data_IF_981698517585
#
_entry.id   IF_981698517585
#
_cell.length_a   1.000
_cell.length_b   1.000
_cell.length_c   1.000
_cell.angle_alpha   90.00
_cell.angle_beta   90.00
_cell.angle_gamma   90.00
#
_symmetry.space_group_name_H-M   'P 1'
#
loop_
_entity.id
_entity.type
_entity.pdbx_description
1 polymer ?
#
# COMPACT_ATOMS: atom_id res chain seq x y z
N UNK A 1 -29.62 6.50 22.77
CA UNK A 1 -28.09 7.18 22.59
C UNK A 1 -28.58 8.37 22.06
N UNK A 2 -29.31 8.88 21.35
CA UNK A 2 -29.62 10.05 20.91
C UNK A 2 -29.79 11.39 22.25
N UNK A 3 -30.23 11.11 22.98
CA UNK A 3 -30.49 11.49 24.51
C UNK A 3 -28.72 11.45 25.31
N UNK A 4 -27.99 10.64 24.92
CA UNK A 4 -26.63 10.69 25.50
C UNK A 4 -26.06 11.74 24.54
N UNK A 5 -25.80 11.92 23.39
CA UNK A 5 -25.49 12.71 22.37
C UNK A 5 -25.70 14.23 23.14
N UNK A 6 -27.06 14.24 23.16
CA UNK A 6 -27.59 15.75 23.70
C UNK A 6 -26.92 16.11 24.93
N UNK A 7 -27.11 15.05 25.99
CA UNK A 7 -26.67 15.38 27.02
C UNK A 7 -24.69 15.82 27.31
N UNK A 8 -24.11 14.78 26.41
CA UNK A 8 -23.05 15.38 25.77
C UNK A 8 -22.60 16.46 25.40
N UNK A 9 -23.63 17.28 24.71
CA UNK A 9 -23.25 18.25 23.75
C UNK A 9 -23.23 19.59 25.09
N UNK A 10 -24.61 19.20 26.15
CA UNK A 10 -24.82 20.37 26.96
C UNK A 10 -23.63 20.48 28.10
N UNK A 11 -23.35 19.20 28.42
CA UNK A 11 -22.15 19.12 29.40
C UNK A 11 -20.35 19.81 29.27
N UNK A 12 -20.62 19.39 27.66
CA UNK A 12 -19.63 20.04 26.76
C UNK A 12 -19.70 22.01 27.07
N UNK A 13 -20.98 21.92 27.12
CA UNK A 13 -21.37 23.67 26.95
C UNK A 13 -20.72 23.85 28.84
N UNK A 14 -21.46 23.61 29.24
CA UNK A 14 -21.01 23.76 30.36
C UNK A 14 -19.82 23.67 30.91
N UNK A 15 -19.26 22.52 31.03
CA UNK A 15 -17.59 22.89 30.89
C UNK A 15 -16.72 23.58 30.70
N UNK A 16 -17.40 24.37 29.15
CA UNK A 16 -16.71 25.93 29.02
C UNK A 16 -16.91 27.16 30.05
N UNK A 17 -18.46 27.35 30.55
CA UNK A 17 -18.56 28.64 31.43
C UNK A 17 -17.62 27.89 32.64
N UNK A 18 -17.66 26.79 33.11
CA UNK A 18 -17.55 26.89 34.34
C UNK A 18 -16.57 24.95 34.07
N UNK A 19 -14.62 25.31 33.80
CA UNK A 19 -14.30 23.86 34.01
C UNK A 19 -14.60 23.16 35.50
N UNK A 20 -14.85 22.00 35.20
CA UNK A 20 -14.50 21.36 36.31
C UNK A 20 -15.59 21.21 37.41
N UNK A 21 -16.64 21.69 36.94
CA UNK A 21 -18.12 22.32 37.80
C UNK A 21 -18.68 20.53 38.46
N UNK A 22 -18.48 20.59 39.93
CA UNK A 22 -18.81 19.07 40.32
C UNK A 22 -18.26 17.93 39.94
N UNK A 23 -19.27 16.81 39.25
CA UNK A 23 -18.69 15.84 38.33
C UNK A 23 -18.80 15.85 36.67
N UNK A 24 -18.95 16.94 36.30
CA UNK A 24 -19.08 17.27 34.52
C UNK A 24 -18.27 16.59 34.39
N UNK A 25 -16.93 16.68 34.42
CA UNK A 25 -16.11 15.46 33.12
C UNK A 25 -17.00 13.62 33.40
N UNK A 26 -16.76 13.24 34.68
CA UNK A 26 -16.99 11.94 34.49
C UNK A 26 -18.82 12.00 34.09
N UNK A 27 -19.57 13.01 34.23
CA UNK A 27 -21.03 12.97 33.44
C UNK A 27 -20.48 12.86 32.12
N UNK A 28 -19.67 13.24 31.39
CA UNK A 28 -18.88 13.61 30.10
C UNK A 28 -18.47 12.18 29.04
N UNK A 29 -17.60 11.58 30.40
CA UNK A 29 -17.52 10.28 29.96
C UNK A 29 -18.58 9.28 29.79
N UNK A 30 -19.12 9.27 30.80
CA UNK A 30 -20.45 7.85 30.88
C UNK A 30 -21.44 8.94 29.66
N UNK A 31 -21.69 10.31 29.32
CA UNK A 31 -22.98 10.24 28.42
C UNK A 31 -21.74 9.83 26.84
N UNK A 32 -20.54 10.27 27.11
CA UNK A 32 -19.90 9.53 25.43
C UNK A 32 -20.05 8.04 25.64
N UNK A 33 -19.52 7.38 26.80
CA UNK A 33 -19.72 6.00 26.11
C UNK A 33 -21.12 5.53 25.85
N UNK A 34 -22.06 5.87 26.63
CA UNK A 34 -23.74 5.68 26.27
C UNK A 34 -23.81 6.25 25.38
N UNK A 35 -23.54 7.19 24.63
CA UNK A 35 -24.00 7.68 23.64
C UNK A 35 -23.12 6.92 22.21
N UNK A 36 -22.44 6.35 22.42
CA UNK A 36 -20.96 5.67 21.03
C UNK A 36 -21.90 4.55 20.63
N UNK A 37 -21.99 4.30 19.47
CA UNK A 37 -22.34 2.53 18.65
C UNK A 37 -20.79 2.22 18.53
N UNK A 38 -21.12 1.09 19.18
CA UNK A 38 -19.98 0.24 18.92
C UNK A 38 -20.27 -1.21 17.59
N UNK A 39 -18.84 -0.73 16.64
CA UNK A 39 -19.22 -2.00 15.84
C UNK A 39 -18.42 -3.23 15.99
N UNK A 40 -18.92 -4.01 15.69
CA UNK A 40 -17.59 -5.45 15.26
C UNK A 40 -17.11 -5.35 14.21
N UNK A 41 -16.38 -5.87 13.31
CA UNK A 41 -16.08 -5.78 12.16
C UNK A 41 -15.47 -7.11 12.41
N UNK A 42 -16.00 -7.72 11.04
CA UNK A 42 -15.84 -9.19 10.80
C UNK A 42 -15.42 -9.33 9.41
N UNK A 43 -14.60 -10.52 9.34
CA UNK A 43 -14.15 -11.09 7.88
C UNK A 43 -14.88 -12.38 7.63
N UNK A 44 -15.67 -12.73 6.06
CA UNK A 44 -15.72 -13.88 6.10
C UNK A 44 -15.30 -14.05 4.32
N UNK A 45 -14.64 -15.48 4.82
CA UNK A 45 -13.95 -15.94 3.17
C UNK A 45 -15.40 -16.72 2.33
N UNK A 46 -16.23 -15.97 1.32
CA UNK A 46 -16.94 -16.93 0.73
C UNK A 46 -16.12 -16.81 -0.55
N UNK A 47 -15.18 -16.76 -0.89
CA UNK A 47 -14.52 -17.62 -2.22
C UNK A 47 -14.13 -19.29 -2.00
N UNK A 48 -13.55 -19.49 -2.92
CA UNK A 48 -13.06 -21.09 -3.46
C UNK A 48 -11.88 -21.40 -2.71
N UNK A 49 -11.11 -19.83 -2.59
CA UNK A 49 -9.92 -19.80 -2.61
C UNK A 49 -9.30 -19.65 -0.91
N UNK A 50 -7.99 -20.43 -0.70
CA UNK A 50 -7.74 -20.37 0.75
C UNK A 50 -7.17 -19.00 0.94
N UNK A 51 -7.31 -18.32 1.90
CA UNK A 51 -6.90 -16.69 2.33
C UNK A 51 -6.10 -17.04 4.15
N UNK A 52 -4.54 -16.51 3.40
CA UNK A 52 -3.67 -16.74 4.65
C UNK A 52 -4.35 -15.99 6.16
N UNK A 53 -3.89 -16.76 6.81
CA UNK A 53 -4.49 -15.90 8.25
C UNK A 53 -3.96 -14.75 8.65
N UNK A 54 -3.08 -14.60 8.20
CA UNK A 54 -1.75 -12.89 7.90
C UNK A 54 -2.50 -11.93 7.15
N UNK A 55 -3.28 -12.01 6.23
CA UNK A 55 -4.18 -11.10 4.88
C UNK A 55 -5.37 -11.01 5.92
N UNK A 56 -5.95 -11.87 6.22
CA UNK A 56 -7.24 -11.97 7.12
C UNK A 56 -7.24 -10.31 8.33
N UNK A 57 -6.47 -10.95 9.17
CA UNK A 57 -5.35 -9.90 10.45
C UNK A 57 -5.07 -8.66 10.02
N UNK A 58 -4.51 -8.64 8.71
CA UNK A 58 -3.99 -7.30 7.88
C UNK A 58 -4.79 -6.77 7.22
N UNK A 59 -6.41 -7.27 7.18
CA UNK A 59 -7.32 -6.94 6.17
C UNK A 59 -8.16 -5.94 7.02
N UNK A 60 -7.67 -6.55 8.71
CA UNK A 60 -8.41 -6.05 9.63
C UNK A 60 -8.40 -4.56 10.60
N UNK A 61 -6.59 -4.72 10.60
CA UNK A 61 -5.50 -3.51 10.61
C UNK A 61 -6.05 -2.50 10.18
N UNK A 62 -7.11 -1.85 9.98
CA UNK A 62 -7.74 -0.50 8.78
C UNK A 62 -7.70 0.37 10.02
N UNK A 63 -7.01 1.82 9.25
CA UNK A 63 -6.99 3.15 9.94
C UNK A 63 -8.61 3.57 10.11
N UNK A 64 -9.23 3.95 11.24
CA UNK A 64 -10.55 4.54 11.35
C UNK A 64 -10.46 5.95 11.50
N UNK A 65 -8.95 6.82 11.09
CA UNK A 65 -9.09 8.17 10.87
C UNK A 65 -9.73 9.11 10.63
N UNK A 66 -10.63 8.65 9.50
CA UNK A 66 -11.11 9.27 7.99
C UNK A 66 -12.74 8.94 8.30
N UNK A 67 -12.70 8.00 8.92
CA UNK A 67 -14.41 7.72 9.34
C UNK A 67 -14.73 8.86 10.48
N UNK A 68 -14.75 9.93 10.40
CA UNK A 68 -14.83 11.17 11.18
C UNK A 68 -15.78 11.18 11.84
N UNK A 69 -16.68 10.27 12.33
CA UNK A 69 -18.06 9.92 13.70
C UNK A 69 -17.50 9.47 15.05
N UNK A 70 -17.58 10.47 15.48
CA UNK A 70 -17.46 10.70 17.02
C UNK A 70 -18.08 10.08 17.60
N UNK A 71 -19.34 9.34 17.34
CA UNK A 71 -20.18 8.72 18.07
C UNK A 71 -20.17 7.07 17.48
N UNK A 72 -18.84 6.42 16.28
CA UNK A 72 -18.78 5.12 16.41
C UNK A 72 -17.20 4.84 16.78
N UNK A 73 -17.48 3.59 17.30
CA UNK A 73 -16.16 3.08 17.32
C UNK A 73 -16.31 1.66 16.54
N UNK A 74 -14.90 1.18 16.22
CA UNK A 74 -15.00 -0.02 15.38
C UNK A 74 -13.58 -0.89 16.22
N UNK A 75 -14.12 -2.22 16.52
CA UNK A 75 -13.36 -2.97 16.80
C UNK A 75 -13.02 -4.38 15.69
N UNK A 76 -11.86 -4.69 15.30
CA UNK A 76 -11.96 -6.00 14.79
C UNK A 76 -11.59 -7.46 16.04
N UNK A 77 -11.65 -6.79 17.11
CA UNK A 77 -11.93 -8.47 18.17
C UNK A 77 -12.57 -7.87 19.20
N UNK A 78 -13.59 -8.44 19.76
CA UNK A 78 -14.57 -8.32 20.81
C UNK A 78 -13.91 -8.14 21.93
N UNK A 79 -14.20 -6.93 22.70
CA UNK A 79 -13.80 -6.17 23.83
C UNK A 79 -14.69 -6.72 25.26
N UNK A 80 -14.24 -7.34 26.22
CA UNK A 80 -14.68 -7.53 27.27
C UNK A 80 -15.43 -6.88 27.83
N UNK A 81 -16.69 -6.81 28.32
CA UNK A 81 -17.48 -5.83 28.78
C UNK A 81 -18.58 -5.36 27.72
N UNK A 82 -18.00 -4.67 26.74
CA UNK A 82 -18.55 -3.91 25.39
C UNK A 82 -19.49 -4.52 24.99
N UNK A 83 -20.83 -3.84 24.37
CA UNK A 83 -21.68 -4.99 24.17
C UNK A 83 -22.35 -3.63 22.73
N UNK A 84 -22.04 -4.72 21.51
CA UNK A 84 -21.72 -4.01 20.03
C UNK A 84 -23.14 -4.28 19.72
N UNK A 85 -23.30 -2.74 18.82
CA UNK A 85 -24.73 -2.64 18.61
C UNK A 85 -24.66 -3.11 17.16
N UNK A 86 -23.67 -3.22 16.20
CA UNK A 86 -23.69 -3.57 14.73
C UNK A 86 -22.70 -4.22 14.63
N UNK A 87 -22.81 -5.10 13.59
CA UNK A 87 -21.24 -6.23 13.13
C UNK A 87 -21.56 -5.28 11.73
N UNK A 88 -20.36 -5.04 11.46
CA UNK A 88 -19.65 -4.84 10.06
C UNK A 88 -19.41 -6.26 9.17
N UNK A 89 -19.69 -7.20 8.56
CA UNK A 89 -19.53 -8.10 7.83
C UNK A 89 -18.59 -7.97 6.38
N UNK A 90 -17.60 -8.07 6.40
CA UNK A 90 -16.53 -7.79 5.30
C UNK A 90 -16.25 -9.26 4.40
N UNK A 91 -17.28 -9.70 3.52
CA UNK A 91 -17.14 -10.88 2.37
C UNK A 91 -16.73 -10.61 1.41
N UNK A 92 -15.75 -11.58 1.00
CA UNK A 92 -14.67 -11.66 0.36
C UNK A 92 -15.85 -12.87 -0.97
N UNK A 93 -16.15 -12.11 -1.96
CA UNK A 93 -16.79 -13.28 -3.12
C UNK A 93 -15.91 -13.71 -4.02
N UNK A 94 -15.37 -13.47 -4.46
CA UNK A 94 -14.74 -13.71 -5.92
C UNK A 94 -12.75 -13.05 -5.38
N UNK A 95 -11.89 -13.91 -6.01
CA UNK A 95 -10.48 -13.51 -5.97
C UNK A 95 -10.38 -13.92 -7.51
N UNK A 96 -10.34 -12.86 -8.55
CA UNK A 96 -9.20 -13.56 -9.84
C UNK A 96 -7.78 -13.13 -9.98
N UNK A 97 -6.96 -13.98 -10.69
CA UNK A 97 -5.57 -14.09 -10.66
C UNK A 97 -5.44 -14.13 -11.94
N UNK A 98 -4.75 -13.42 -12.73
CA UNK A 98 -4.52 -13.38 -14.37
C UNK A 98 -3.38 -14.57 -14.50
N UNK A 99 -3.12 -15.04 -15.15
CA UNK A 99 -2.17 -15.59 -16.16
C UNK A 99 -0.87 -14.82 -16.04
N UNK A 100 0.36 -14.90 -15.95
CA UNK A 100 1.34 -14.34 -16.02
C UNK A 100 0.97 -13.94 -17.40
N UNK A 101 1.69 -12.74 -17.86
CA UNK A 101 2.08 -12.35 -19.17
C UNK A 101 3.72 -11.91 -18.95
N UNK A 102 4.51 -12.65 -19.84
CA UNK A 102 5.58 -11.89 -20.02
C UNK A 102 5.79 -11.37 -21.43
N UNK A 103 7.06 -10.27 -21.56
CA UNK A 103 6.65 -9.39 -22.66
C UNK A 103 8.45 -9.18 -22.55
N UNK A 104 8.82 -9.84 -23.84
CA UNK A 104 10.15 -9.47 -23.86
C UNK A 104 10.47 -8.39 -24.82
N UNK A 105 11.59 -7.55 -24.27
CA UNK A 105 12.33 -6.21 -25.25
C UNK A 105 13.63 -6.34 -25.61
N UNK A 106 13.85 -6.45 -26.85
CA UNK A 106 15.25 -7.05 -27.45
C UNK A 106 15.93 -5.33 -27.63
N UNK A 107 16.81 -4.47 -27.51
CA UNK A 107 18.02 -3.66 -27.58
C UNK A 107 19.15 -3.61 -27.28
N UNK A 108 19.82 -2.88 -28.45
CA UNK A 108 21.55 -2.73 -28.23
C UNK A 108 22.20 -1.76 -27.64
N UNK A 109 22.95 -1.77 -26.56
CA UNK A 109 23.40 -0.65 -26.06
C UNK A 109 25.00 -0.66 -26.18
N UNK A 110 25.49 0.79 -27.29
CA UNK A 110 26.60 0.95 -27.41
C UNK A 110 27.81 1.69 -26.48
N UNK A 111 28.72 1.81 -26.15
CA UNK A 111 29.24 2.51 -24.94
C UNK A 111 30.89 2.11 -25.63
N UNK A 112 31.67 3.90 -25.65
CA UNK A 112 33.01 4.10 -25.72
C UNK A 112 33.56 3.79 -24.15
N UNK A 113 34.34 2.68 -23.97
CA UNK A 113 35.05 2.61 -22.90
C UNK A 113 36.64 2.96 -22.88
N UNK A 114 37.22 3.49 -22.07
CA UNK A 114 38.52 3.83 -21.97
C UNK A 114 39.63 2.24 -21.65
N UNK A 115 39.84 2.06 -23.05
CA UNK A 115 40.87 1.29 -23.07
C UNK A 115 42.74 1.29 -23.27
N UNK A 116 42.86 1.72 -22.40
CA UNK A 116 44.47 1.95 -22.15
C UNK A 116 44.54 3.55 -22.99
N UNK A 117 46.01 3.53 -23.74
CA UNK A 117 46.41 4.95 -23.82
C UNK A 117 46.96 4.18 -25.52
N UNK A 118 46.77 5.63 -26.49
CA UNK A 118 47.60 5.19 -27.80
C UNK A 118 48.60 6.36 -27.69
N UNK A 119 49.53 5.91 -28.88
CA UNK A 119 50.58 6.80 -28.94
C UNK A 119 50.10 7.50 -29.70
N UNK A 120 50.45 8.96 -30.45
CA UNK A 120 49.97 10.17 -30.89
C UNK A 120 51.04 10.08 -32.33
N UNK A 121 50.30 9.67 -33.43
CA UNK A 121 51.47 9.82 -34.15
C UNK A 121 51.08 11.15 -35.34
N UNK A 122 52.65 11.60 -36.30
CA UNK A 122 52.24 12.99 -37.09
C UNK A 122 51.65 12.05 -38.57
N UNK A 123 51.11 12.80 -39.40
CA UNK A 123 50.74 12.49 -41.04
C UNK A 123 52.30 11.72 -41.21
N UNK A 124 53.33 11.37 -41.00
CA UNK A 124 53.89 10.20 -41.46
C UNK A 124 54.05 8.88 -41.03
N UNK A 125 52.84 8.95 -39.65
CA UNK A 125 52.90 7.53 -38.90
C UNK A 125 53.99 7.70 -37.77
N UNK A 126 54.75 8.59 -37.74
CA UNK A 126 56.33 8.68 -36.42
C UNK A 126 55.64 8.98 -35.60
N UNK A 127 56.26 8.22 -34.41
CA UNK A 127 55.27 8.77 -33.04
C UNK A 127 55.82 10.24 -32.66
N UNK A 128 55.05 10.79 -32.02
CA UNK A 128 55.12 12.40 -31.74
C UNK A 128 56.00 12.32 -30.30
N UNK A 129 56.92 13.11 -29.62
CA UNK A 129 57.50 13.43 -28.75
C UNK A 129 57.04 14.34 -28.27
N UNK A 130 57.17 14.64 -26.74
CA UNK A 130 57.10 15.56 -25.48
C UNK A 130 58.26 16.50 -26.07
N UNK A 131 58.27 17.69 -25.26
CA UNK A 131 59.64 18.58 -25.08
C UNK A 131 60.54 17.84 -24.48
N UNK A 132 60.30 16.61 -23.83
CA UNK A 132 61.18 16.11 -22.80
C UNK A 132 61.79 14.64 -23.52
N UNK A 133 61.24 14.29 -24.96
CA UNK A 133 61.84 13.48 -25.50
C UNK A 133 61.10 12.22 -25.29
N UNK A 134 59.87 12.32 -24.52
CA UNK A 134 58.54 11.39 -24.07
C UNK A 134 57.61 11.27 -25.12
N UNK A 135 57.00 9.97 -25.49
CA UNK A 135 56.30 9.67 -26.21
C UNK A 135 54.67 10.68 -25.80
N UNK A 136 54.33 10.75 -26.62
CA UNK A 136 52.95 11.67 -26.07
C UNK A 136 51.61 10.50 -26.06
N UNK A 137 51.04 10.55 -24.72
CA UNK A 137 50.04 9.31 -25.16
C UNK A 137 48.81 10.32 -25.28
N UNK A 138 47.80 9.77 -25.81
CA UNK A 138 46.13 9.70 -25.80
C UNK A 138 45.53 8.72 -25.47
N UNK A 139 43.92 9.02 -24.47
CA UNK A 139 43.03 8.03 -24.03
C UNK A 139 42.95 7.44 -25.23
N UNK A 140 42.60 5.98 -25.29
CA UNK A 140 42.53 5.00 -26.31
C UNK A 140 41.15 4.58 -25.62
N UNK A 141 40.05 4.72 -26.66
CA UNK A 141 38.62 4.37 -26.32
C UNK A 141 38.41 2.90 -27.24
N UNK A 142 37.56 1.78 -27.04
CA UNK A 142 36.88 0.83 -27.27
C UNK A 142 35.68 0.82 -27.12
N UNK A 143 35.06 0.71 -28.80
CA UNK A 143 33.22 0.66 -28.60
C UNK A 143 32.88 -1.02 -28.11
N UNK A 144 32.12 -1.11 -26.82
CA UNK A 144 31.71 -2.11 -26.97
C UNK A 144 30.20 -2.36 -26.83
N UNK A 145 29.81 -3.20 -27.62
CA UNK A 145 27.94 -3.45 -27.42
C UNK A 145 27.73 -4.85 -26.82
N UNK A 146 26.77 -4.16 -26.22
CA UNK A 146 26.05 -5.34 -25.35
C UNK A 146 24.37 -5.33 -26.11
N UNK A 147 24.21 -6.64 -25.75
CA UNK A 147 23.01 -6.78 -26.63
C UNK A 147 22.22 -7.69 -24.90
N UNK A 148 20.79 -6.72 -24.33
CA UNK A 148 20.14 -6.56 -23.48
C UNK A 148 18.55 -7.16 -24.13
N UNK A 149 18.70 -8.16 -23.29
CA UNK A 149 17.18 -8.71 -23.21
C UNK A 149 16.40 -8.32 -21.65
N UNK A 150 15.48 -7.56 -22.25
CA UNK A 150 14.77 -7.34 -20.83
C UNK A 150 13.05 -7.68 -20.58
N UNK A 151 12.57 -8.32 -19.73
CA UNK A 151 11.40 -8.96 -19.34
C UNK A 151 10.89 -8.38 -18.47
N UNK A 152 9.84 -8.18 -19.09
CA UNK A 152 8.40 -7.51 -17.95
C UNK A 152 7.47 -8.32 -17.99
N UNK A 153 7.56 -9.12 -16.47
CA UNK A 153 6.05 -9.82 -15.90
C UNK A 153 5.20 -9.04 -15.76
N UNK A 154 4.14 -9.27 -15.81
CA UNK A 154 3.26 -9.32 -15.05
C UNK A 154 2.15 -9.67 -15.17
N UNK A 155 1.20 -9.62 -13.54
CA UNK A 155 0.39 -10.42 -13.17
C UNK A 155 -0.50 -9.37 -12.61
N UNK A 156 -2.17 -9.97 -12.80
CA UNK A 156 -2.92 -8.99 -12.26
C UNK A 156 -3.89 -9.61 -10.89
N UNK A 157 -3.90 -9.47 -10.49
CA UNK A 157 -5.14 -9.95 -8.75
C UNK A 157 -6.52 -8.94 -8.91
N UNK A 158 -7.56 -9.40 -9.37
CA UNK A 158 -8.77 -8.49 -8.89
C UNK A 158 -9.79 -9.03 -7.53
N UNK A 159 -9.76 -8.47 -6.59
CA UNK A 159 -10.85 -8.99 -5.62
C UNK A 159 -11.79 -8.12 -5.34
N UNK A 160 -13.10 -8.69 -5.67
CA UNK A 160 -14.41 -8.28 -5.17
C UNK A 160 -14.92 -8.89 -3.71
N UNK A 161 -15.04 -8.33 -3.02
CA UNK A 161 -15.96 -8.30 -1.97
C UNK A 161 -17.52 -7.64 -1.64
N UNK A 162 -17.90 -7.70 -0.61
CA UNK A 162 -19.41 -6.81 -0.11
C UNK A 162 -18.84 -6.50 1.27
N UNK A 163 -19.32 -5.09 1.60
CA UNK A 163 -19.58 -4.51 2.85
C UNK A 163 -20.86 -4.93 3.31
N UNK A 164 -21.51 -5.73 4.32
CA UNK A 164 -22.60 -5.47 5.38
C UNK A 164 -22.47 -5.06 6.54
N UNK A 165 -23.52 -4.14 6.56
CA UNK A 165 -24.39 -3.95 7.61
C UNK A 165 -25.26 -4.41 8.56
N UNK A 166 -24.63 -4.99 9.61
CA UNK A 166 -26.14 -6.14 10.40
C UNK A 166 -26.15 -5.29 11.86
N UNK A 167 -27.46 -4.79 12.21
CA UNK A 167 -27.83 -5.02 13.89
C UNK A 167 -27.46 -6.30 14.59
N UNK A 168 -27.11 -6.24 15.51
CA UNK A 168 -26.53 -7.23 16.30
C UNK A 168 -27.82 -7.71 17.45
N UNK A 169 -29.05 -6.99 17.57
CA UNK A 169 -30.32 -7.38 17.41
C UNK A 169 -31.01 -7.64 16.40
N UNK A 170 -31.32 -9.22 16.20
CA UNK A 170 -32.34 -9.70 15.09
C UNK A 170 -31.64 -9.52 14.11
N UNK A 171 -30.06 -9.43 13.91
CA UNK A 171 -29.19 -9.43 12.61
C UNK A 171 -30.23 -8.80 11.54
N UNK A 172 -30.97 -7.90 11.62
CA UNK A 172 -31.15 -6.89 10.23
C UNK A 172 -30.34 -6.07 9.54
N UNK A 173 -30.19 -6.36 8.57
CA UNK A 173 -28.94 -5.88 7.28
C UNK A 173 -29.97 -4.77 7.38
N UNK A 174 -28.78 -3.78 7.33
CA UNK A 174 -29.06 -2.11 7.19
C UNK A 174 -28.52 -1.72 5.95
N UNK A 175 -27.24 -1.70 5.45
CA UNK A 175 -27.16 -1.40 4.21
C UNK A 175 -25.94 -2.40 3.85
N UNK A 176 -25.84 -2.51 2.43
CA UNK A 176 -24.88 -3.28 1.83
C UNK A 176 -24.12 -2.43 0.72
N UNK A 177 -22.50 -2.68 0.11
CA UNK A 177 -21.81 -2.44 -0.59
C UNK A 177 -20.65 -3.34 -1.28
N UNK A 178 -21.14 -2.77 -2.56
CA UNK A 178 -19.52 -3.91 -3.00
C UNK A 178 -18.84 -3.10 -3.15
N UNK A 179 -17.69 -4.46 -2.95
CA UNK A 179 -16.51 -3.11 -3.24
C UNK A 179 -15.58 -4.13 -3.94
N UNK A 180 -14.79 -3.65 -4.98
CA UNK A 180 -13.63 -3.89 -6.22
C UNK A 180 -12.14 -3.53 -5.69
N UNK A 181 -11.17 -4.30 -5.80
CA UNK A 181 -10.34 -3.66 -5.54
C UNK A 181 -9.27 -4.61 -6.69
N UNK A 182 -8.18 -3.76 -7.53
CA UNK A 182 -7.50 -4.29 -8.09
C UNK A 182 -5.72 -4.01 -7.87
N UNK A 183 -5.26 -5.22 -8.00
CA UNK A 183 -3.32 -4.78 -8.28
C UNK A 183 -2.96 -5.94 -9.50
N UNK A 184 -2.11 -4.50 -9.69
CA UNK A 184 -0.76 -5.47 -10.79
C UNK A 184 0.37 -5.19 -10.20
N UNK A 185 0.66 -6.52 -10.31
CA UNK A 185 2.20 -7.15 -9.95
C UNK A 185 2.72 -6.74 -11.07
N UNK A 186 3.84 -6.73 -11.31
CA UNK A 186 5.21 -5.76 -12.58
C UNK A 186 6.31 -6.11 -11.35
N UNK A 187 7.42 -7.24 -12.75
CA UNK A 187 8.47 -7.65 -12.74
C UNK A 187 9.13 -7.13 -13.37
N UNK A 188 10.62 -6.50 -13.74
CA UNK A 188 11.44 -5.92 -14.56
C UNK A 188 12.70 -6.38 -14.40
N UNK A 189 13.14 -7.67 -15.27
CA UNK A 189 14.65 -8.06 -15.48
C UNK A 189 15.12 -7.93 -16.19
N UNK A 190 16.34 -8.00 -16.53
CA UNK A 190 17.47 -7.59 -17.93
C UNK A 190 18.69 -8.79 -17.64
N UNK A 191 18.85 -9.81 -19.04
CA UNK A 191 19.87 -10.33 -19.26
C UNK A 191 20.79 -9.71 -20.34
N UNK A 192 21.76 -9.82 -20.28
CA UNK A 192 22.81 -9.06 -21.26
C UNK A 192 23.59 -10.30 -21.98
N UNK A 193 23.78 -10.34 -23.08
CA UNK A 193 24.95 -11.03 -24.09
C UNK A 193 26.18 -9.69 -24.69
N UNK A 194 27.29 -9.86 -24.53
CA UNK A 194 28.14 -8.95 -24.99
C UNK A 194 29.96 -8.84 -25.25
N UNK A 195 30.54 -7.87 -25.31
CA UNK A 195 32.12 -8.33 -24.74
C UNK A 195 32.52 -8.05 -23.25
N UNK A 196 33.10 -8.52 -23.11
CA UNK A 196 33.83 -8.52 -21.40
C UNK A 196 34.48 -7.32 -21.35
#
# INVERSE_FOLDING_TARGET
>A
KVNFRNAFEELTYLNKISPNYKEVNRLLDDAKFKGTDFVLVKTKNETNMIIPARLQTDLLDFSTYRLNNPWIVYHNAPEKGTKYDFSMMILSRNILISPEQIKEREFIKERDIKDGYKKVVDANGKVVLDEKGKEVLVDNFKKVTVQIYEYRQLKTCQVTAKVEFVTTKGNQLLQSYPVTSEFVFENIYATYKGDR
#
